data_IF_255341610495
#
_entry.id   IF_255341610495
#
_cell.length_a   1.000
_cell.length_b   1.000
_cell.length_c   1.000
_cell.angle_alpha   90.00
_cell.angle_beta   90.00
_cell.angle_gamma   90.00
#
_symmetry.space_group_name_H-M   'P 1'
#
loop_
_entity.id
_entity.type
_entity.pdbx_description
1 polymer ?
#
# COMPACT_ATOMS: atom_id res chain seq x y z
N UNK A 1 -2.98 -40.49 -2.04
CA UNK A 1 -2.02 -39.48 -3.03
C UNK A 1 -2.66 -38.14 -2.74
N UNK A 2 -3.55 -37.90 -2.82
CA UNK A 2 -4.17 -36.53 -3.06
C UNK A 2 -3.50 -35.69 -1.75
N UNK A 3 -3.13 -36.01 -0.81
CA UNK A 3 -2.31 -34.76 0.27
C UNK A 3 -1.07 -34.65 0.34
N UNK A 4 0.08 -35.78 -0.78
CA UNK A 4 1.29 -35.24 -0.83
C UNK A 4 1.29 -34.75 -2.02
N UNK A 5 0.57 -34.57 -3.22
CA UNK A 5 0.61 -33.53 -4.08
C UNK A 5 -0.02 -32.38 -3.87
N UNK A 6 -0.58 -31.84 -2.34
CA UNK A 6 -0.73 -30.38 -2.43
C UNK A 6 0.05 -29.78 -1.06
N UNK A 7 0.67 -30.93 -0.81
CA UNK A 7 2.07 -30.33 0.42
C UNK A 7 2.88 -30.07 -0.54
N UNK A 8 3.18 -30.53 -1.71
CA UNK A 8 4.42 -30.49 -2.76
C UNK A 8 4.43 -29.17 -3.65
N UNK A 9 3.03 -28.74 -3.94
CA UNK A 9 2.50 -27.52 -4.47
C UNK A 9 2.44 -26.70 -3.56
N UNK A 10 2.10 -26.58 -2.17
CA UNK A 10 2.65 -25.84 -1.29
C UNK A 10 3.98 -25.25 -0.97
N UNK A 11 4.99 -26.23 -1.05
CA UNK A 11 6.33 -26.21 -0.63
C UNK A 11 6.64 -25.01 -1.85
N UNK A 12 6.64 -25.69 -2.69
CA UNK A 12 6.80 -24.58 -4.44
C UNK A 12 6.69 -23.33 -4.12
N UNK A 13 4.71 -23.40 -4.03
CA UNK A 13 4.77 -21.77 -4.19
C UNK A 13 5.44 -20.91 -3.06
N UNK A 14 5.62 -21.46 -2.02
CA UNK A 14 6.48 -20.77 -1.01
C UNK A 14 8.07 -20.47 -1.34
N UNK A 15 8.55 -21.36 -1.79
CA UNK A 15 10.05 -20.95 -2.53
C UNK A 15 9.74 -20.41 -3.38
N UNK A 16 8.67 -20.10 -4.16
CA UNK A 16 8.71 -18.97 -5.45
C UNK A 16 8.86 -17.90 -5.03
N UNK A 17 7.53 -17.71 -4.19
CA UNK A 17 7.11 -16.69 -3.32
C UNK A 17 8.79 -15.60 -2.50
N UNK A 18 9.06 -16.68 -1.78
CA UNK A 18 10.56 -16.14 -0.73
C UNK A 18 11.09 -15.53 -1.68
N UNK A 19 11.89 -16.17 -2.92
CA UNK A 19 12.47 -16.22 -3.70
C UNK A 19 12.33 -14.30 -4.04
N UNK A 20 11.12 -14.31 -4.68
CA UNK A 20 11.10 -13.22 -5.63
C UNK A 20 11.13 -11.70 -4.52
N UNK A 21 10.79 -12.04 -3.17
CA UNK A 21 10.36 -11.37 -2.02
C UNK A 21 12.31 -11.02 -1.59
N UNK A 22 12.70 -12.20 -1.46
CA UNK A 22 14.65 -12.04 -1.84
C UNK A 22 14.87 -11.09 -3.02
N UNK A 23 14.23 -11.15 -3.76
CA UNK A 23 14.97 -10.46 -5.13
C UNK A 23 14.34 -9.00 -5.17
N UNK A 24 13.41 -8.64 -4.75
CA UNK A 24 12.91 -7.59 -4.27
C UNK A 24 13.87 -6.71 -3.34
N UNK A 25 14.00 -6.95 -2.17
CA UNK A 25 14.52 -6.66 -1.14
C UNK A 25 16.21 -6.35 -2.01
N UNK A 26 17.03 -7.38 -2.28
CA UNK A 26 18.25 -7.29 -2.88
C UNK A 26 18.71 -6.17 -3.71
N UNK A 27 17.61 -6.33 -4.49
CA UNK A 27 17.15 -5.13 -5.55
C UNK A 27 17.23 -3.93 -4.94
N UNK A 28 16.15 -3.44 -3.76
CA UNK A 28 15.93 -2.12 -3.41
C UNK A 28 17.29 -1.89 -2.38
N UNK A 29 17.75 -2.83 -1.52
CA UNK A 29 19.32 -2.62 -1.27
C UNK A 29 20.00 -1.96 -2.12
N UNK A 30 20.69 -2.72 -3.15
CA UNK A 30 21.18 -2.25 -4.18
C UNK A 30 21.07 -0.53 -4.47
N UNK A 31 20.14 -0.69 -5.04
CA UNK A 31 19.65 0.51 -5.51
C UNK A 31 19.64 1.54 -4.52
N UNK A 32 19.06 1.53 -3.31
CA UNK A 32 19.75 2.36 -1.88
C UNK A 32 21.06 2.68 -1.73
N UNK A 33 22.02 1.09 -2.24
CA UNK A 33 23.48 2.14 -2.32
C UNK A 33 24.20 2.91 -3.40
N UNK A 34 23.08 2.76 -4.23
CA UNK A 34 24.35 3.57 -5.05
C UNK A 34 23.00 5.02 -5.74
N UNK A 35 22.15 5.37 -4.85
CA UNK A 35 21.80 6.43 -5.09
C UNK A 35 21.54 7.61 -4.36
N UNK A 36 21.48 8.89 -4.41
CA UNK A 36 22.01 9.66 -3.60
C UNK A 36 20.53 9.87 -2.69
N UNK A 37 21.18 10.99 -1.67
CA UNK A 37 19.66 11.05 -0.98
C UNK A 37 18.42 11.62 -1.13
N UNK A 38 18.13 12.18 -2.39
CA UNK A 38 16.98 12.43 -2.86
C UNK A 38 16.64 11.10 -3.21
N UNK A 39 17.06 10.55 -3.71
CA UNK A 39 16.45 9.37 -4.59
C UNK A 39 16.03 8.31 -3.85
N UNK A 40 17.03 8.29 -2.52
CA UNK A 40 17.15 7.32 -1.58
C UNK A 40 15.75 7.67 -0.96
N UNK A 41 15.29 8.79 -0.43
CA UNK A 41 13.85 9.15 0.31
C UNK A 41 12.64 8.77 -1.07
N UNK A 42 13.24 8.37 -2.36
CA UNK A 42 11.98 8.24 -2.93
C UNK A 42 11.77 6.66 -3.00
N UNK A 43 12.70 6.20 -3.18
CA UNK A 43 12.72 4.84 -2.99
C UNK A 43 12.37 4.17 -1.79
N UNK A 44 12.48 5.29 -0.46
CA UNK A 44 11.48 4.63 1.13
C UNK A 44 10.33 5.25 0.86
N UNK A 45 9.49 6.06 0.03
CA UNK A 45 8.16 6.52 -0.36
C UNK A 45 7.75 4.79 -1.08
N UNK A 46 8.19 4.69 -2.12
CA UNK A 46 7.51 3.56 -3.53
C UNK A 46 7.80 2.61 -2.24
N UNK A 47 8.47 2.10 -1.40
CA UNK A 47 8.36 0.58 -0.49
C UNK A 47 7.53 0.95 0.56
N UNK A 48 7.50 2.10 0.79
CA UNK A 48 6.19 2.45 1.72
C UNK A 48 5.11 2.10 1.23
N UNK A 49 4.81 2.95 0.30
CA UNK A 49 3.73 3.19 -0.68
C UNK A 49 2.89 1.44 -1.26
N UNK A 50 4.20 1.32 -1.76
CA UNK A 50 4.23 -0.01 -2.48
C UNK A 50 3.33 -1.52 -1.47
N UNK A 51 3.32 -1.09 -0.11
CA UNK A 51 2.56 -1.47 0.79
C UNK A 51 0.69 -1.06 1.01
N UNK A 52 1.06 0.20 1.05
CA UNK A 52 -0.37 0.97 0.64
C UNK A 52 -1.45 0.40 -0.45
N UNK A 53 -0.72 0.44 -1.41
CA UNK A 53 -1.26 -0.07 -2.85
C UNK A 53 -1.48 -1.77 -2.72
N UNK A 54 -0.56 -2.58 -2.35
CA UNK A 54 -0.95 -3.47 -2.02
C UNK A 54 -1.86 -4.51 -1.38
N UNK A 55 -2.24 -3.04 -0.37
CA UNK A 55 -3.54 -3.38 0.79
C UNK A 55 -4.88 -3.10 -0.03
N UNK A 56 -4.96 -1.70 -1.31
CA UNK A 56 -5.60 -2.01 -2.36
C UNK A 56 -5.91 -3.38 -3.07
N UNK A 57 -4.51 -3.92 -3.37
CA UNK A 57 -4.64 -4.55 -4.59
C UNK A 57 -5.18 -5.81 -4.50
N UNK A 58 -5.04 -6.18 -2.37
CA UNK A 58 -6.19 -6.99 -2.21
C UNK A 58 -7.18 -6.85 -1.99
N UNK A 59 -7.73 -6.09 -1.21
CA UNK A 59 -9.22 -5.78 -0.97
C UNK A 59 -9.95 -5.49 -2.64
N UNK A 60 -9.58 -4.51 -3.11
CA UNK A 60 -10.30 -4.72 -4.26
C UNK A 60 -10.32 -5.43 -5.88
N UNK A 61 -8.36 -6.04 -5.91
CA UNK A 61 -8.04 -7.51 -6.59
C UNK A 61 -8.52 -8.11 -6.21
N UNK A 62 -8.62 -8.60 -5.17
CA UNK A 62 -8.26 -10.10 -4.98
C UNK A 62 -9.95 -10.93 -4.28
N UNK A 63 -10.37 -8.90 -3.62
CA UNK A 63 -11.76 -10.13 -2.69
C UNK A 63 -13.17 -8.98 -3.36
N UNK A 64 -12.90 -8.06 -4.32
CA UNK A 64 -13.69 -7.12 -5.08
C UNK A 64 -14.73 -6.18 -4.81
N UNK A 65 -14.11 -5.56 -3.27
CA UNK A 65 -14.29 -4.77 -2.73
C UNK A 65 -13.94 -3.27 -2.92
N UNK A 66 -14.52 -2.89 -3.69
CA UNK A 66 -13.76 -1.38 -3.49
C UNK A 66 -14.08 -0.44 -2.51
N UNK A 67 -12.54 -0.07 -2.06
CA UNK A 67 -12.54 1.16 -0.91
C UNK A 67 -11.71 2.62 -1.32
N UNK A 68 -12.30 3.66 -0.86
CA UNK A 68 -11.78 4.65 -0.59
C UNK A 68 -10.62 5.43 0.48
N UNK A 69 -11.16 4.19 1.31
CA UNK A 69 -10.36 4.69 2.58
C UNK A 69 -8.75 3.75 3.32
N UNK A 70 -8.40 3.69 2.10
CA UNK A 70 -7.26 3.01 2.11
C UNK A 70 -6.26 3.56 2.87
N UNK A 71 -6.11 5.01 2.43
CA UNK A 71 -5.14 6.38 2.88
C UNK A 71 -5.71 6.56 4.57
N UNK A 72 -6.81 6.89 5.14
CA UNK A 72 -7.11 6.82 6.35
C UNK A 72 -7.07 5.74 7.12
N UNK A 73 -6.97 4.29 7.10
CA UNK A 73 -6.53 3.44 7.84
C UNK A 73 -4.92 3.37 7.43
N UNK A 74 -4.65 3.86 6.78
CA UNK A 74 -2.68 4.04 6.93
C UNK A 74 -3.13 5.67 7.61
N UNK A 75 -3.21 6.59 7.84
CA UNK A 75 -3.20 7.16 8.83
C UNK A 75 -3.65 7.07 10.16
N UNK A 76 -5.09 5.94 10.56
CA UNK A 76 -4.95 5.53 11.82
C UNK A 76 -3.90 4.55 12.40
N UNK A 77 -2.72 3.77 11.03
CA UNK A 77 -1.85 2.91 11.65
C UNK A 77 -0.75 4.03 11.80
N UNK A 78 -0.45 5.34 11.09
CA UNK A 78 0.28 6.01 11.28
C UNK A 78 0.19 6.84 12.84
N UNK A 79 -0.74 7.70 13.31
CA UNK A 79 -1.12 7.95 14.66
C UNK A 79 -1.02 7.13 15.26
N UNK A 80 -1.47 6.25 15.42
CA UNK A 80 -1.02 5.11 16.55
C UNK A 80 0.49 4.35 16.23
N UNK A 81 1.10 4.52 15.45
CA UNK A 81 2.29 4.19 16.01
C UNK A 81 3.27 5.21 16.68
N UNK A 82 2.62 6.39 15.96
CA UNK A 82 2.87 8.05 16.78
C UNK A 82 3.05 8.20 18.25
N UNK A 83 1.87 7.75 18.41
CA UNK A 83 1.39 7.90 19.90
C UNK A 83 1.39 6.74 20.74
N UNK A 84 2.20 5.72 20.46
CA UNK A 84 2.91 4.50 21.24
C UNK A 84 4.16 4.81 21.32
N UNK A 85 4.54 5.72 20.23
CA UNK A 85 6.09 6.28 20.66
C UNK A 85 6.06 7.66 21.63
N UNK A 86 5.83 8.24 21.17
CA UNK A 86 5.29 9.22 22.06
C UNK A 86 4.91 9.35 23.46
N UNK A 87 3.61 8.94 23.44
CA UNK A 87 3.15 8.88 25.22
C UNK A 87 3.21 7.52 25.71
N UNK A 88 3.93 6.31 25.57
CA UNK A 88 4.48 5.21 26.38
C UNK A 88 5.11 4.73 25.81
N UNK A 89 6.28 5.42 25.50
CA UNK A 89 7.64 5.66 25.01
C UNK A 89 8.26 4.32 24.19
N UNK A 90 7.23 3.71 23.97
CA UNK A 90 7.54 2.06 22.86
C UNK A 90 8.74 2.50 21.96
N UNK A 91 9.41 1.14 21.76
CA UNK A 91 10.35 0.78 20.74
C UNK A 91 9.40 1.15 19.50
N UNK A 92 10.32 1.80 18.38
CA UNK A 92 9.68 1.86 16.96
C UNK A 92 9.15 0.57 16.00
N UNK A 93 10.02 -0.37 16.85
CA UNK A 93 9.28 -1.71 16.75
C UNK A 93 8.18 -2.43 16.95
N UNK A 94 8.17 -1.84 18.16
CA UNK A 94 6.60 -2.64 19.06
C UNK A 94 5.76 -1.60 17.98
N UNK A 95 5.88 -0.06 18.15
CA UNK A 95 4.51 0.38 17.53
C UNK A 95 4.51 -0.12 16.25
N UNK A 96 5.12 -0.62 15.09
CA UNK A 96 5.17 -0.91 13.85
C UNK A 96 3.96 -2.15 14.30
N UNK A 97 4.36 -2.94 15.17
CA UNK A 97 3.37 -4.23 14.93
C UNK A 97 2.27 -3.81 15.61
N UNK A 98 2.09 -3.13 16.79
CA UNK A 98 0.75 -2.72 17.33
C UNK A 98 0.06 -2.11 16.06
N UNK A 99 0.80 -0.78 15.62
CA UNK A 99 -0.33 -0.15 14.52
C UNK A 99 -0.56 -0.85 13.19
N UNK A 100 -0.03 -2.13 12.85
CA UNK A 100 -0.60 -3.53 12.42
C UNK A 100 -2.32 -4.35 13.11
N UNK A 101 -2.05 -4.17 14.29
CA UNK A 101 -3.23 -4.59 14.92
C UNK A 101 -4.47 -3.45 15.17
N UNK A 102 -4.12 -2.34 15.66
CA UNK A 102 -4.79 -1.45 15.98
C UNK A 102 -5.73 -1.19 14.19
N UNK A 103 -4.96 -0.72 13.28
CA UNK A 103 -5.16 -0.96 11.77
C UNK A 103 -6.15 -1.88 11.72
N UNK A 104 -5.91 -3.15 12.06
CA UNK A 104 -6.36 -4.48 11.34
C UNK A 104 -8.12 -4.78 12.67
N UNK A 105 -7.84 -3.79 13.29
CA UNK A 105 -9.29 -3.47 13.89
C UNK A 105 -9.85 -2.65 13.69
N UNK A 106 -9.72 -1.53 13.58
CA UNK A 106 -10.37 -0.33 12.77
C UNK A 106 -10.88 -1.23 11.15
N UNK A 107 -10.21 -1.65 10.28
CA UNK A 107 -10.46 -2.73 9.67
C UNK A 107 -11.66 -3.45 9.68
N UNK A 108 -11.78 -4.51 11.15
CA UNK A 108 -12.76 -5.13 11.29
C UNK A 108 -13.61 -4.50 11.47
N UNK A 109 -14.11 -3.43 12.20
CA UNK A 109 -15.17 -2.60 12.39
C UNK A 109 -15.78 -2.20 10.85
N UNK A 110 -14.62 -1.22 9.97
CA UNK A 110 -14.98 -1.19 8.69
C UNK A 110 -15.59 -2.10 8.27
N UNK A 111 -15.20 -3.40 7.86
CA UNK A 111 -15.26 -4.84 7.23
C UNK A 111 -16.48 -4.58 7.73
N UNK A 112 -17.14 -5.14 8.92
CA UNK A 112 -18.55 -5.32 9.46
C UNK A 112 -19.25 -4.03 9.02
N UNK A 113 -19.41 -3.49 8.71
CA UNK A 113 -20.52 -2.18 7.81
C UNK A 113 -19.90 -2.80 6.59
N UNK A 114 -18.62 -2.94 6.00
CA UNK A 114 -19.22 -3.09 4.37
C UNK A 114 -19.35 -4.35 4.22
N UNK A 115 -19.46 -5.52 5.19
CA UNK A 115 -20.52 -6.95 4.63
C UNK A 115 -21.52 -6.86 4.11
N UNK A 116 -22.33 -5.53 4.42
CA UNK A 116 -23.84 -5.12 4.73
C UNK A 116 -23.99 -4.49 3.74
N UNK A 117 -22.77 -3.74 2.66
CA UNK A 117 -22.95 -2.83 1.60
C UNK A 117 -22.33 -3.64 0.20
N UNK A 118 -22.60 -3.49 -0.98
CA UNK A 118 -22.13 -3.93 -2.02
C UNK A 118 -22.24 -2.20 -3.01
N UNK A 119 -20.97 -2.69 -3.95
CA UNK A 119 -20.21 -1.72 -5.14
C UNK A 119 -20.42 -0.33 -4.72
N UNK A 120 -21.01 0.64 -5.40
CA UNK A 120 -20.98 2.55 -5.24
C UNK A 120 -20.93 2.63 -3.56
N UNK A 121 -21.75 2.08 -3.11
CA UNK A 121 -22.07 2.38 -1.56
C UNK A 121 -21.11 2.33 -0.41
N UNK A 122 -20.43 0.99 -0.44
CA UNK A 122 -18.91 0.85 -0.03
C UNK A 122 -17.98 1.90 -0.45
N UNK A 123 -17.67 1.79 -1.28
CA UNK A 123 -17.08 3.38 -1.68
C UNK A 123 -17.07 4.70 -1.33
N UNK A 124 -18.62 4.91 -1.20
CA UNK A 124 -19.22 6.33 -0.63
C UNK A 124 -18.97 6.30 1.13
N UNK A 125 -19.19 5.38 1.59
CA UNK A 125 -19.01 5.16 3.36
C UNK A 125 -17.39 5.10 3.46
N UNK A 126 -16.21 4.64 2.75
CA UNK A 126 -15.18 4.30 3.31
C UNK A 126 -14.72 6.00 2.63
N UNK A 127 -15.27 6.76 1.72
CA UNK A 127 -14.47 7.79 0.90
C UNK A 127 -14.90 8.96 2.23
N UNK A 128 -16.18 9.13 3.01
CA UNK A 128 -16.25 9.62 3.69
C UNK A 128 -15.37 9.38 5.12
N UNK A 129 -15.12 8.42 5.57
CA UNK A 129 -14.23 8.16 6.37
C UNK A 129 -12.90 8.41 6.20
N UNK A 130 -12.45 8.65 4.73
CA UNK A 130 -10.84 8.94 4.30
C UNK A 130 -11.42 10.53 4.88
N UNK A 131 -11.91 11.50 4.35
CA UNK A 131 -12.59 13.12 4.78
C UNK A 131 -12.64 12.85 6.83
N UNK A 132 -13.09 12.03 7.38
CA UNK A 132 -13.41 12.57 8.86
C UNK A 132 -12.14 11.74 9.52
N UNK A 133 -10.92 11.75 9.03
CA UNK A 133 -9.72 11.34 9.86
C UNK A 133 -9.18 12.51 9.46
N UNK A 134 -8.92 13.24 8.63
CA UNK A 134 -8.04 14.36 8.85
C UNK A 134 -8.57 15.56 9.52
N UNK A 135 -10.03 15.72 9.70
CA UNK A 135 -11.17 16.57 10.48
C UNK A 135 -11.16 15.85 11.85
N UNK A 136 -10.85 15.02 12.09
CA UNK A 136 -10.83 14.58 13.85
C UNK A 136 -9.37 14.70 14.03
N UNK A 137 -8.38 14.84 13.25
CA UNK A 137 -7.28 14.95 14.15
C UNK A 137 -6.85 16.51 14.54
N UNK A 138 -7.74 17.44 13.75
CA UNK A 138 -7.99 18.54 13.67
C UNK A 138 -8.50 19.04 14.60
N UNK A 139 -10.04 18.08 15.01
CA UNK A 139 -10.26 18.66 16.28
C UNK A 139 -9.90 18.08 17.87
N UNK A 140 -9.10 17.19 17.35
CA UNK A 140 -8.29 16.80 18.85
C UNK A 140 -6.85 17.58 18.82
N UNK A 141 -6.92 18.46 18.58
CA UNK A 141 -5.36 18.97 18.61
C UNK A 141 -4.40 17.97 19.52
N UNK A 142 -4.94 18.46 21.03
CA UNK A 142 -4.29 17.95 22.13
C UNK A 142 -3.68 16.49 21.50
N UNK A 143 -3.84 15.74 21.03
CA UNK A 143 -3.71 14.41 21.21
C UNK A 143 -3.44 14.16 19.93
N UNK A 144 -3.54 14.54 18.69
CA UNK A 144 -2.99 14.58 17.53
C UNK A 144 -2.15 15.59 16.38
N UNK A 145 -2.24 16.30 17.20
CA UNK A 145 -1.26 17.65 17.11
C UNK A 145 -1.82 18.78 15.72
N UNK A 146 -2.74 18.33 15.70
CA UNK A 146 -3.70 19.25 14.81
C UNK A 146 -3.20 19.52 13.36
N UNK A 147 -3.21 20.10 12.69
CA UNK A 147 -2.69 20.72 11.43
C UNK A 147 -0.83 20.77 11.32
N UNK A 148 0.08 20.73 12.23
CA UNK A 148 1.00 21.01 12.06
C UNK A 148 1.50 19.18 12.64
N UNK A 149 0.57 18.12 13.00
CA UNK A 149 0.57 17.03 13.34
C UNK A 149 1.63 16.50 14.08
N UNK A 150 1.98 15.59 15.06
CA UNK A 150 3.18 14.99 15.31
C UNK A 150 4.57 14.58 15.26
N UNK A 151 5.39 15.35 15.59
CA UNK A 151 6.99 14.75 15.28
C UNK A 151 6.93 13.55 15.80
N UNK A 152 7.67 13.01 15.23
CA UNK A 152 7.98 11.41 15.50
C UNK A 152 10.08 11.33 15.26
N UNK A 153 10.71 11.40 16.65
CA UNK A 153 11.90 10.86 16.20
C UNK A 153 12.05 9.53 15.58
N UNK A 154 12.65 10.10 14.49
CA UNK A 154 13.39 9.00 13.35
C UNK A 154 14.34 8.23 14.23
N UNK A 155 14.94 8.21 14.71
CA UNK A 155 16.27 7.49 15.17
C UNK A 155 17.34 7.58 14.57
N UNK A 156 18.62 7.72 15.35
CA UNK A 156 19.66 7.46 14.54
C UNK A 156 20.21 6.08 13.54
N UNK A 157 20.78 5.64 13.03
CA UNK A 157 21.08 4.17 12.63
C UNK A 157 21.79 4.09 13.51
N UNK A 158 21.77 2.44 13.45
CA UNK A 158 22.39 1.45 14.63
C UNK A 158 23.83 1.68 14.88
N UNK A 159 24.60 2.23 15.84
CA UNK A 159 25.98 1.79 15.06
C UNK A 159 26.68 0.93 14.64
N UNK A 160 26.41 -0.64 14.45
CA UNK A 160 27.01 -1.41 13.96
C UNK A 160 26.28 -1.19 12.69
N UNK A 161 25.30 -0.68 12.36
CA UNK A 161 25.32 -0.30 10.57
C UNK A 161 25.77 0.59 10.23
N UNK A 162 26.52 1.88 10.87
CA UNK A 162 27.57 2.30 10.71
C UNK A 162 28.92 2.02 10.31
N UNK A 163 29.29 0.94 10.93
CA UNK A 163 30.35 0.42 10.97
C UNK A 163 30.53 -0.26 9.42
N UNK A 164 29.18 -1.05 9.19
CA UNK A 164 29.25 -2.02 7.98
C UNK A 164 29.12 -1.19 6.87
N UNK A 165 28.65 -0.12 7.04
CA UNK A 165 28.09 0.56 5.13
C UNK A 165 28.66 1.64 5.37
N UNK A 166 29.05 2.43 6.41
CA UNK A 166 29.98 3.83 6.56
C UNK A 166 28.63 4.88 6.90
N UNK A 167 28.96 5.96 6.56
CA UNK A 167 28.10 7.05 7.15
C UNK A 167 26.64 6.88 5.97
N UNK A 168 25.57 6.45 7.50
CA UNK A 168 24.01 6.38 6.66
C UNK A 168 23.24 7.69 7.01
N UNK A 169 23.00 8.06 5.94
CA UNK A 169 22.05 9.60 6.22
C UNK A 169 20.56 9.12 6.58
N UNK A 170 19.69 9.99 7.05
CA UNK A 170 18.33 9.71 7.70
C UNK A 170 17.52 8.97 6.32
N UNK A 171 17.52 9.47 5.10
CA UNK A 171 16.86 8.99 4.05
C UNK A 171 17.20 7.29 3.62
N UNK A 172 18.52 7.39 4.10
CA UNK A 172 19.12 5.59 3.44
C UNK A 172 18.83 4.99 5.19
N UNK A 173 18.52 5.34 5.98
CA UNK A 173 18.28 4.43 7.27
C UNK A 173 16.55 4.33 6.70
N UNK A 174 15.55 5.35 6.83
CA UNK A 174 14.71 5.33 6.54
C UNK A 174 13.96 4.30 5.06
N UNK A 175 14.70 4.26 4.36
CA UNK A 175 14.56 3.29 3.03
C UNK A 175 14.92 1.50 3.87
N UNK A 176 15.54 1.59 4.53
CA UNK A 176 16.49 0.14 5.32
C UNK A 176 15.37 -0.17 5.83
N UNK A 177 14.70 0.69 6.82
CA UNK A 177 13.65 0.41 7.61
C UNK A 177 12.25 0.14 6.61
N UNK A 178 12.27 0.70 6.07
CA UNK A 178 10.96 0.14 4.89
C UNK A 178 11.26 -1.26 3.92
N UNK A 179 12.27 -1.20 3.48
CA UNK A 179 12.75 -2.25 2.85
C UNK A 179 12.56 -3.82 3.10
N UNK A 180 13.10 -4.47 4.22
CA UNK A 180 12.01 -5.39 4.92
C UNK A 180 10.57 -5.60 5.57
N UNK A 181 9.91 -4.54 5.76
CA UNK A 181 8.27 -4.56 5.83
C UNK A 181 7.66 -4.34 4.28
N UNK A 182 8.31 -4.45 3.42
CA UNK A 182 8.01 -4.29 2.40
C UNK A 182 8.10 -5.43 1.42
N UNK A 183 9.22 -6.61 1.93
CA UNK A 183 9.54 -7.61 0.94
C UNK A 183 8.53 -8.21 1.83
N UNK A 184 8.48 -8.28 3.39
CA UNK A 184 7.41 -9.10 4.15
C UNK A 184 6.21 -8.85 3.61
N UNK A 185 5.54 -7.70 3.51
CA UNK A 185 4.37 -7.59 2.50
C UNK A 185 3.95 -8.18 1.28
N UNK A 186 4.91 -7.91 0.67
CA UNK A 186 5.13 -8.50 -0.58
C UNK A 186 4.74 -10.27 -0.64
N UNK A 187 5.77 -10.71 0.00
CA UNK A 187 5.50 -12.43 0.36
C UNK A 187 4.68 -12.73 1.32
N UNK A 188 3.55 -11.65 1.93
CA UNK A 188 2.60 -12.48 2.79
C UNK A 188 1.21 -12.44 1.72
N UNK A 189 1.21 -11.14 0.57
CA UNK A 189 0.64 -10.75 -0.42
C UNK A 189 0.09 -11.78 -1.34
N UNK A 190 1.96 -12.40 -1.81
CA UNK A 190 1.93 -13.53 -2.35
C UNK A 190 1.24 -14.75 -2.09
N UNK A 191 1.14 -15.21 -0.92
CA UNK A 191 1.01 -16.63 -0.04
C UNK A 191 -0.47 -16.60 -0.11
N UNK A 192 -1.47 -15.10 0.59
CA UNK A 192 -2.33 -15.23 0.91
C UNK A 192 -3.60 -15.44 -0.53
N UNK A 193 -3.02 -14.68 -1.34
CA UNK A 193 -3.57 -14.55 -3.08
C UNK A 193 -3.25 -16.18 -3.29
N UNK A 194 -2.32 -16.64 -3.33
CA UNK A 194 -2.46 -17.85 -3.59
C UNK A 194 -3.24 -19.12 -2.78
N UNK A 195 -3.25 -18.83 -1.47
CA UNK A 195 -4.31 -19.69 -0.51
C UNK A 195 -5.63 -19.76 -0.65
N UNK A 196 -6.09 -20.68 0.24
CA UNK A 196 -7.60 -21.04 0.14
C UNK A 196 -8.32 -19.92 0.34
N UNK A 197 -8.19 -19.49 1.33
CA UNK A 197 -8.71 -18.15 1.13
C UNK A 197 -8.48 -16.99 0.23
N UNK A 198 -7.76 -16.45 -0.67
CA UNK A 198 -7.43 -15.72 -1.15
C UNK A 198 -8.29 -16.50 -2.99
N UNK A 199 -8.60 -17.81 -3.23
CA UNK A 199 -9.65 -18.59 -3.81
C UNK A 199 -10.91 -18.52 -3.91
N UNK A 200 -11.42 -18.22 -2.31
CA UNK A 200 -12.46 -18.01 -1.77
C UNK A 200 -13.07 -16.37 -2.20
N UNK A 201 -12.18 -15.52 -1.96
CA UNK A 201 -12.11 -13.99 -2.30
C UNK A 201 -12.17 -13.55 -3.84
N UNK A 202 -11.60 -15.06 -4.40
CA UNK A 202 -11.77 -15.14 -5.79
C UNK A 202 -13.35 -15.33 -6.78
N UNK A 203 -13.77 -15.92 -5.99
CA UNK A 203 -15.16 -16.96 -6.36
C UNK A 203 -16.15 -16.05 -5.86
N UNK A 204 -16.08 -15.28 -4.66
CA UNK A 204 -16.76 -14.21 -4.06
C UNK A 204 -16.85 -12.95 -4.63
N UNK A 205 -15.97 -12.76 -5.30
CA UNK A 205 -15.53 -10.94 -6.42
C UNK A 205 -16.00 -11.23 -7.66
N UNK A 206 -15.82 -13.04 -8.06
CA UNK A 206 -16.47 -12.93 -9.34
C UNK A 206 -18.29 -13.09 -9.48
N UNK A 207 -18.65 -14.30 -8.30
CA UNK A 207 -20.03 -13.87 -8.42
C UNK A 207 -20.32 -14.25 -6.91
N UNK A 208 -20.84 -13.05 -5.92
CA UNK A 208 -21.46 -13.86 -4.79
C UNK A 208 -22.42 -14.63 -4.97
N UNK A 209 -23.12 -14.76 -5.39
CA UNK A 209 -24.44 -15.29 -5.37
C UNK A 209 -24.39 -16.49 -5.79
N UNK A 210 -23.58 -17.02 -6.36
CA UNK A 210 -22.61 -18.37 -7.08
C UNK A 210 -22.25 -18.97 -5.51
N UNK A 211 -21.14 -18.18 -4.91
CA UNK A 211 -20.60 -18.59 -4.08
C UNK A 211 -20.76 -18.67 -2.62
N UNK A 212 -22.06 -18.07 -2.46
CA UNK A 212 -23.27 -18.53 -1.35
C UNK A 212 -23.65 -19.87 -1.39
N UNK A 213 -24.39 -20.20 -2.94
CA UNK A 213 -25.09 -21.46 -2.73
C UNK A 213 -24.09 -22.51 -2.85
N UNK A 214 -22.88 -22.12 -2.96
CA UNK A 214 -21.75 -23.34 -2.60
C UNK A 214 -20.65 -23.41 -1.45
N UNK A 215 -21.99 -22.79 -0.38
CA UNK A 215 -21.91 -22.56 1.09
C UNK A 215 -20.33 -22.26 1.50
N UNK A 216 -20.27 -21.31 1.10
CA UNK A 216 -18.88 -19.93 1.37
C UNK A 216 -19.99 -18.83 1.97
N UNK A 217 -19.65 -18.82 2.98
CA UNK A 217 -19.96 -17.37 3.98
C UNK A 217 -19.21 -16.18 3.55
N UNK A 218 -20.07 -15.28 2.49
CA UNK A 218 -19.43 -14.06 2.20
C UNK A 218 -19.11 -13.20 2.75
N UNK A 219 -20.45 -12.93 3.69
CA UNK A 219 -20.13 -11.74 4.75
C UNK A 219 -18.25 -12.02 5.70
N UNK A 220 -18.35 -13.17 5.99
CA UNK A 220 -17.26 -13.55 7.43
C UNK A 220 -15.98 -13.10 5.95
N UNK A 221 -16.18 -14.08 4.96
CA UNK A 221 -15.05 -13.60 4.39
C UNK A 221 -14.39 -12.01 3.25
N UNK A 222 -15.32 -11.40 3.69
CA UNK A 222 -15.65 -10.10 2.96
C UNK A 222 -15.05 -9.13 4.13
N UNK A 223 -15.02 -9.79 5.70
CA UNK A 223 -14.81 -9.10 6.79
C UNK A 223 -12.97 -9.06 6.67
N UNK A 224 -12.92 -10.55 7.04
CA UNK A 224 -11.61 -11.06 6.91
C UNK A 224 -10.45 -10.35 5.94
N UNK A 225 -10.84 -10.16 4.78
CA UNK A 225 -10.26 -9.36 3.32
C UNK A 225 -10.01 -7.88 3.70
N UNK A 226 -10.99 -7.15 4.53
CA UNK A 226 -10.93 -5.51 4.92
C UNK A 226 -10.33 -5.84 6.19
N UNK A 227 -9.48 -6.80 7.47
CA UNK A 227 -8.88 -6.86 8.25
C UNK A 227 -7.46 -7.22 7.70
N UNK A 228 -7.17 -7.80 6.49
CA UNK A 228 -6.28 -7.54 6.38
C UNK A 228 -5.62 -7.20 5.22
N UNK A 229 -6.14 -6.27 4.75
CA UNK A 229 -5.98 -4.66 3.83
C UNK A 229 -5.49 -4.22 4.95
N UNK A 230 -6.53 -3.78 6.03
CA UNK A 230 -6.44 -2.82 7.07
C UNK A 230 -4.97 -2.57 7.59
N UNK A 231 -4.88 -4.00 7.98
CA UNK A 231 -3.26 -4.66 8.45
C UNK A 231 -2.05 -3.94 7.93
N UNK A 232 -2.39 -4.00 6.64
CA UNK A 232 -1.38 -3.93 5.10
C UNK A 232 -1.37 -2.25 5.14
N UNK A 233 -2.42 -1.89 5.26
CA UNK A 233 -2.95 -0.34 4.88
C UNK A 233 -2.06 0.37 6.13
N UNK A 234 -2.32 0.06 7.28
CA UNK A 234 -1.79 0.42 8.96
C UNK A 234 0.09 0.34 8.90
N UNK A 235 0.56 -0.70 8.25
CA UNK A 235 2.05 -0.80 8.26
C UNK A 235 2.38 0.10 7.39
N UNK A 236 1.45 0.23 6.06
CA UNK A 236 2.34 0.99 5.24
C UNK A 236 2.39 2.89 5.80
N UNK A 237 1.21 3.20 7.00
CA UNK A 237 1.31 4.40 7.30
C UNK A 237 2.04 4.51 8.60
N UNK A 238 2.19 3.44 9.58
CA UNK A 238 3.30 3.57 10.18
C UNK A 238 4.81 3.95 10.04
N UNK A 239 5.13 3.21 9.08
CA UNK A 239 6.21 3.54 8.35
C UNK A 239 6.32 4.82 7.48
N UNK A 240 5.09 5.28 6.99
CA UNK A 240 5.42 6.47 5.96
C UNK A 240 5.36 7.78 7.34
N UNK A 241 4.58 7.53 8.58
CA UNK A 241 4.43 8.57 9.91
C UNK A 241 6.09 8.30 10.06
N UNK A 242 7.06 7.28 10.06
CA UNK A 242 8.40 7.11 10.69
C UNK A 242 9.27 7.96 9.35
N UNK A 243 8.59 8.77 8.62
CA UNK A 243 9.86 9.80 7.81
C UNK A 243 9.95 10.93 9.00
N UNK A 244 8.78 11.14 10.03
CA UNK A 244 9.20 12.60 10.70
C UNK A 244 8.25 12.98 10.59
N UNK A 245 7.13 13.05 10.75
CA UNK A 245 5.98 13.66 10.74
C UNK A 245 4.65 12.64 10.51
N UNK A 246 3.86 13.29 11.45
CA UNK A 246 2.07 12.08 11.31
C UNK A 246 0.92 13.13 11.41
N UNK A 247 0.51 13.88 10.33
CA UNK A 247 0.09 14.73 10.29
C UNK A 247 -1.54 14.49 9.48
N UNK A 248 -2.29 15.25 9.24
CA UNK A 248 -3.24 15.69 8.32
C UNK A 248 -2.72 16.01 6.92
N UNK A 249 -1.74 16.83 6.64
CA UNK A 249 -1.32 17.22 5.66
C UNK A 249 0.04 15.61 4.33
N UNK A 250 0.40 14.60 5.96
CA UNK A 250 0.76 13.29 5.56
C UNK A 250 -0.18 12.61 5.03
N UNK A 251 -1.51 12.61 5.35
CA UNK A 251 -2.66 11.13 4.98
C UNK A 251 -3.61 12.24 4.08
N UNK A 252 -3.30 13.19 3.28
CA UNK A 252 -4.70 13.99 2.92
C UNK A 252 -6.06 12.92 1.84
N UNK A 253 -6.87 13.27 1.79
CA UNK A 253 -7.69 12.31 1.06
C UNK A 253 -7.41 12.08 -0.17
N UNK A 254 -5.89 13.06 -0.91
CA UNK A 254 -5.95 12.69 -2.41
C UNK A 254 -4.48 11.27 -2.14
N UNK A 255 -4.32 10.70 -0.77
CA UNK A 255 -3.52 9.77 -0.57
C UNK A 255 -4.33 8.35 -1.15
N UNK A 256 -5.51 8.23 -1.06
CA UNK A 256 -6.34 7.55 -0.64
C UNK A 256 -6.45 6.91 -2.50
N UNK A 257 -7.29 8.30 -3.03
CA UNK A 257 -7.13 8.26 -4.20
C UNK A 257 -5.86 7.57 -4.98
N UNK A 258 -4.87 8.37 -4.92
CA UNK A 258 -3.11 8.04 -5.70
C UNK A 258 -3.22 6.39 -5.25
N UNK A 259 -3.37 5.45 -4.09
CA UNK A 259 -3.20 4.54 -3.69
C UNK A 259 -3.93 3.45 -4.86
N UNK A 260 -5.33 4.03 -4.69
CA UNK A 260 -6.29 3.37 -5.55
C UNK A 260 -5.52 3.79 -7.66
N UNK A 261 -5.14 5.05 -8.01
CA UNK A 261 -5.29 4.81 -9.05
C UNK A 261 -3.60 4.13 -9.29
N UNK A 262 -2.29 4.45 -8.53
CA UNK A 262 -1.56 2.85 -8.36
C UNK A 262 -1.96 1.96 -9.16
N UNK A 263 -3.17 1.29 -7.95
CA UNK A 263 -3.43 -0.17 -7.94
C UNK A 263 -4.73 -0.29 -9.61
N UNK A 264 -5.01 0.41 -10.06
CA UNK A 264 -5.84 0.23 -10.99
C UNK A 264 -4.64 0.65 -12.48
N UNK A 265 -3.87 1.43 -12.38
CA UNK A 265 -2.86 1.89 -13.79
C UNK A 265 -2.06 0.67 -13.87
N UNK A 266 -1.79 0.24 -12.52
CA UNK A 266 -0.51 -1.02 -12.55
C UNK A 266 -1.43 -2.61 -12.90
N UNK A 267 -2.65 -2.39 -12.64
CA UNK A 267 -3.50 -3.65 -12.47
C UNK A 267 -3.99 -4.26 -11.20
N UNK A 268 -5.33 -3.90 -10.76
CA UNK A 268 -5.82 -4.34 -9.97
C UNK A 268 -5.36 -5.73 -9.33
N UNK A 269 -5.55 -6.80 -10.34
CA UNK A 269 -5.23 -8.07 -10.26
C UNK A 269 -3.66 -8.87 -10.11
N UNK A 270 -2.53 -7.95 -10.38
CA UNK A 270 -1.47 -7.98 -10.82
C UNK A 270 -0.71 -7.63 -9.25
N UNK A 271 -0.12 -8.40 -8.47
CA UNK A 271 0.87 -7.92 -7.72
C UNK A 271 1.91 -7.07 -8.27
N UNK A 272 2.65 -7.66 -9.19
CA UNK A 272 4.13 -7.18 -10.05
C UNK A 272 3.19 -5.52 -10.67
N UNK A 273 1.78 -5.22 -10.95
CA UNK A 273 1.46 -4.35 -11.40
C UNK A 273 1.38 -3.30 -9.97
N UNK A 274 0.75 -3.44 -8.58
CA UNK A 274 1.12 -2.91 -7.65
C UNK A 274 2.32 -1.95 -7.66
N UNK A 275 3.71 -2.77 -8.07
CA UNK A 275 4.78 -2.16 -8.08
C UNK A 275 4.94 -1.21 -9.02
N UNK A 276 4.58 -1.39 -10.45
CA UNK A 276 4.94 -0.86 -11.49
C UNK A 276 3.87 1.25 -10.87
N UNK A 277 2.57 0.52 -10.58
CA UNK A 277 1.68 1.80 -10.52
C UNK A 277 2.21 2.69 -9.04
N UNK A 278 2.47 2.03 -8.03
CA UNK A 278 3.54 2.53 -6.99
C UNK A 278 4.73 3.31 -7.41
N UNK A 279 5.51 3.08 -8.42
CA UNK A 279 6.43 3.65 -8.74
C UNK A 279 5.80 4.80 -9.47
N UNK A 280 4.78 4.19 -10.20
CA UNK A 280 4.29 5.85 -11.36
C UNK A 280 3.99 6.68 -10.25
N UNK A 281 2.93 6.83 -9.16
CA UNK A 281 2.36 7.54 -8.20
C UNK A 281 3.42 8.50 -7.55
N UNK A 282 4.92 7.54 -7.31
CA UNK A 282 5.97 8.48 -6.67
C UNK A 282 6.11 9.34 -7.18
N UNK A 283 6.79 9.02 -8.21
CA UNK A 283 7.87 9.89 -9.39
C UNK A 283 6.99 10.45 -10.01
N UNK A 284 5.15 10.46 -10.34
CA UNK A 284 4.65 11.26 -11.26
C UNK A 284 4.70 12.51 -10.77
N UNK A 285 4.26 13.44 -9.24
CA UNK A 285 4.79 14.77 -8.73
C UNK A 285 6.16 15.41 -9.22
N UNK A 286 6.89 14.28 -9.19
CA UNK A 286 8.63 15.23 -9.56
C UNK A 286 8.49 15.07 -11.43
N UNK A 287 8.21 14.38 -12.24
CA UNK A 287 7.77 14.40 -13.37
C UNK A 287 7.17 15.60 -13.66
N UNK A 288 6.26 15.83 -13.00
CA UNK A 288 5.17 17.43 -13.48
C UNK A 288 6.08 18.46 -13.11
N UNK A 289 6.84 18.71 -11.88
CA UNK A 289 7.39 19.61 -11.41
C UNK A 289 8.40 20.05 -12.61
N UNK A 290 9.13 18.74 -13.08
CA UNK A 290 10.00 19.33 -13.92
C UNK A 290 9.46 19.46 -15.54
N UNK A 291 8.24 19.11 -15.90
CA UNK A 291 7.70 19.96 -16.90
C UNK A 291 7.43 21.24 -16.57
N UNK A 292 6.38 21.53 -15.70
CA UNK A 292 5.65 22.49 -15.09
C UNK A 292 7.42 24.09 -14.81
N UNK A 293 8.33 23.55 -14.60
CA UNK A 293 9.55 24.45 -14.30
C UNK A 293 10.32 24.71 -15.85
N UNK A 294 10.11 24.18 -16.98
CA UNK A 294 10.63 24.28 -18.55
C UNK A 294 9.36 25.35 -18.87
N UNK A 295 8.07 24.90 -18.51
CA UNK A 295 6.88 25.83 -19.69
C UNK A 295 6.93 26.96 -18.27
N UNK A 296 7.40 27.11 -17.26
CA UNK A 296 7.17 28.39 -16.17
C UNK A 296 5.39 28.67 -15.95
N UNK A 297 4.96 27.00 -16.09
CA UNK A 297 3.73 27.40 -15.24
C UNK A 297 3.73 27.93 -13.96
N UNK A 298 2.14 28.86 -13.52
CA UNK A 298 2.13 29.20 -11.75
C UNK A 298 2.42 28.30 -10.94
N UNK A 299 2.97 28.42 -9.67
CA UNK A 299 3.21 27.44 -8.24
C UNK A 299 1.41 26.93 -8.30
N UNK A 300 0.58 27.89 -8.21
CA UNK A 300 -0.91 27.62 -7.91
C UNK A 300 -1.24 26.18 -8.96
N UNK A 301 -1.01 26.30 -10.31
CA UNK A 301 -1.47 25.43 -10.86
C UNK A 301 -0.38 24.14 -11.18
N UNK A 302 0.93 24.27 -10.40
CA UNK A 302 1.48 22.95 -10.91
C UNK A 302 1.25 22.09 -9.61
N UNK A 303 0.81 23.15 -8.25
CA UNK A 303 0.63 21.93 -7.34
C UNK A 303 -0.59 20.77 -7.40
N UNK A 304 -1.47 21.54 -7.76
CA UNK A 304 -2.92 20.98 -8.95
C UNK A 304 -2.65 19.57 -9.62
N UNK A 305 -1.75 20.12 -10.79
CA UNK A 305 -1.46 19.40 -12.22
C UNK A 305 -1.49 17.26 -11.40
N UNK A 306 -0.22 17.23 -10.27
CA UNK A 306 -0.18 15.59 -10.39
C UNK A 306 -1.44 15.10 -9.77
N UNK A 307 -2.98 15.74 -9.26
CA UNK A 307 -3.57 15.29 -8.73
C UNK A 307 -4.82 15.04 -9.99
N UNK A 308 -4.80 15.86 -10.86
CA UNK A 308 -5.61 16.24 -11.97
C UNK A 308 -5.17 14.94 -13.27
N UNK A 309 -3.97 15.03 -13.36
CA UNK A 309 -3.32 13.89 -14.03
C UNK A 309 -3.71 12.51 -13.93
N UNK A 310 -3.40 12.55 -12.46
CA UNK A 310 -3.35 11.28 -11.61
C UNK A 310 -5.00 10.80 -12.16
N UNK A 311 -6.06 11.68 -11.69
CA UNK A 311 -7.23 11.13 -12.27
C UNK A 311 -7.67 10.86 -13.59
N UNK A 312 -7.12 11.92 -14.48
CA UNK A 312 -7.03 11.59 -15.99
C UNK A 312 -6.94 10.49 -16.23
N UNK A 313 -5.63 9.69 -15.92
CA UNK A 313 -4.58 8.50 -16.03
C UNK A 313 -5.50 7.50 -15.31
N UNK A 314 -5.69 7.40 -14.44
CA UNK A 314 -7.17 6.58 -13.90
C UNK A 314 -8.05 6.23 -14.54
N UNK A 315 -9.13 7.56 -15.37
CA UNK A 315 -9.89 7.43 -16.12
C UNK A 315 -9.70 6.44 -17.26
N UNK A 316 -8.46 7.12 -18.18
CA UNK A 316 -8.04 6.29 -19.46
C UNK A 316 -7.69 4.74 -19.02
N UNK A 317 -6.78 5.05 -17.61
CA UNK A 317 -7.01 3.53 -17.67
C UNK A 317 -7.81 2.50 -17.30
N UNK A 318 -9.17 2.97 -16.93
CA UNK A 318 -10.65 1.82 -17.12
C UNK A 318 -10.88 2.04 -18.48
N UNK A 319 -10.74 3.05 -19.29
CA UNK A 319 -11.61 3.02 -20.12
C UNK A 319 -10.70 1.80 -21.49
N UNK A 320 -9.57 2.26 -21.66
CA UNK A 320 -8.59 1.97 -22.81
C UNK A 320 -8.25 0.59 -22.23
N UNK A 321 -8.06 0.34 -21.08
CA UNK A 321 -7.14 -0.72 -20.55
C UNK A 321 -7.84 -0.95 -18.87
N UNK A 322 -8.62 -1.85 -18.67
CA UNK A 322 -9.00 -2.09 -17.67
C UNK A 322 -8.04 -3.29 -16.61
N UNK A 323 -7.30 -4.29 -17.86
CA UNK A 323 -6.58 -4.96 -16.91
C UNK A 323 -5.08 -4.30 -16.33
N UNK A 324 -5.27 -3.02 -16.94
CA UNK A 324 -3.62 -2.42 -16.20
C UNK A 324 -2.51 -2.79 -17.27
N UNK A 325 -1.24 -1.82 -16.78
CA UNK A 325 -0.11 -1.69 -17.29
C UNK A 325 0.76 -3.00 -17.45
N UNK A 326 0.22 -3.98 -16.22
CA UNK A 326 1.41 -4.88 -16.34
C UNK A 326 0.80 -6.47 -17.43
N UNK A 327 -0.60 -6.64 -17.39
CA UNK A 327 -1.77 -6.83 -18.56
C UNK A 327 -1.29 -6.83 -20.07
N UNK A 328 -0.57 -5.44 -20.36
CA UNK A 328 -0.41 -4.95 -21.88
C UNK A 328 0.90 -5.87 -21.60
N UNK A 329 2.23 -5.62 -20.71
CA UNK A 329 3.16 -6.11 -21.14
C UNK A 329 2.89 -7.34 -21.09
N UNK A 330 2.66 -8.64 -20.40
CA UNK A 330 2.33 -9.86 -20.50
C UNK A 330 2.07 -10.13 -21.81
N UNK A 331 1.21 -9.19 -22.50
CA UNK A 331 0.60 -9.64 -23.69
C UNK A 331 1.98 -9.44 -25.12
N UNK A 332 2.61 -8.20 -24.37
CA UNK A 332 3.98 -8.08 -25.43
C UNK A 332 4.82 -9.40 -25.01
N UNK A 333 4.96 -9.69 -23.83
CA UNK A 333 6.33 -10.74 -24.05
C UNK A 333 5.70 -12.46 -24.74
N UNK A 334 4.10 -12.95 -24.56
CA UNK A 334 3.90 -13.65 -24.80
C UNK A 334 3.69 -13.61 -26.74
N UNK A 335 3.67 -12.43 -27.00
CA UNK A 335 3.78 -12.48 -28.53
C UNK A 335 5.03 -12.40 -29.31
N UNK A 336 6.02 -11.84 -28.38
CA UNK A 336 7.26 -12.44 -29.00
C UNK A 336 7.69 -13.82 -28.53
N UNK A 337 6.84 -14.71 -28.21
CA UNK A 337 7.55 -15.92 -28.02
C UNK A 337 6.62 -17.15 -28.97
N UNK A 338 5.72 -16.02 -30.04
CA UNK A 338 4.90 -17.25 -30.37
C UNK A 338 5.46 -17.36 -31.98
N UNK A 339 6.52 -15.69 -32.38
CA UNK A 339 6.93 -16.03 -33.41
C UNK A 339 8.44 -16.34 -33.81
N UNK A 340 9.09 -16.94 -32.59
CA UNK A 340 9.72 -17.57 -32.82
C UNK A 340 9.71 -19.10 -32.65
#
# INVERSE_FOLDING_TARGET
MQKRYAVFNAKRIWSKSLLVSILFFLALVILGRTFGAYNQSQLASVATLFIGVLSVTLLTGASGQISLGQGAIMAVGGYAAALLVLNLGLSMWLAFILAILIAALAGLLLGLAAARLTGPYLAGTTLVIALAIPTLANRFESTFGGDVGLSVDVGNPPTWLSKLLGEVGIEQWQLFVAIPFSALALFGVINLSRSRTGRVWRAIRDNEVAASLHGLNVQRNKIIAFVCASGLAGLAGALYGFRGIVGPSVYPIDLSLALLTGAVIGGLRSITGALVGTVFIVFLPDLIGKFTSVFKVSEQISNYLPALVSGVLLLLTIVINPAGLAAAGSHLLKRRHRTK
#
